data_IF_845111755387
#
_entry.id   IF_845111755387
#
_cell.length_a   1.000
_cell.length_b   1.000
_cell.length_c   1.000
_cell.angle_alpha   90.00
_cell.angle_beta   90.00
_cell.angle_gamma   90.00
#
_symmetry.space_group_name_H-M   'P 1'
#
loop_
_entity.id
_entity.type
_entity.pdbx_description
1 polymer ?
#
# COMPACT_ATOMS: atom_id res chain seq x y z
N UNK A 1 10.63 1.53 -13.15
CA UNK A 1 11.73 0.87 -14.30
C UNK A 1 10.74 0.50 -15.04
N UNK A 2 11.37 1.42 -16.33
CA UNK A 2 10.10 0.66 -17.51
C UNK A 2 11.33 -0.50 -18.33
N UNK A 3 10.99 -1.38 -18.99
CA UNK A 3 11.99 -2.14 -19.62
C UNK A 3 11.17 -2.09 -21.16
N UNK A 4 11.57 -1.28 -22.13
CA UNK A 4 11.50 -1.16 -23.34
C UNK A 4 10.89 -0.54 -24.40
N UNK A 5 9.99 0.43 -23.03
CA UNK A 5 9.17 1.23 -23.39
C UNK A 5 9.50 2.33 -24.39
N UNK A 6 10.01 3.03 -24.76
CA UNK A 6 10.58 3.77 -25.41
C UNK A 6 11.36 3.17 -27.15
N UNK A 7 11.50 2.07 -26.91
CA UNK A 7 12.05 0.55 -27.99
C UNK A 7 10.95 0.53 -29.13
N UNK A 8 9.58 0.16 -28.41
CA UNK A 8 8.46 -0.17 -28.97
C UNK A 8 7.95 0.53 -30.07
N UNK A 9 8.20 2.11 -29.85
CA UNK A 9 7.62 2.66 -30.87
C UNK A 9 8.72 2.87 -32.22
N UNK A 10 9.91 2.11 -32.67
CA UNK A 10 10.79 2.44 -33.77
C UNK A 10 10.26 1.15 -33.98
N UNK A 11 9.18 -0.10 -33.48
CA UNK A 11 8.46 -0.81 -34.52
C UNK A 11 7.45 -0.51 -35.22
N UNK A 12 7.66 -1.19 -36.98
CA UNK A 12 6.45 -0.32 -38.08
C UNK A 12 4.91 -1.15 -37.46
N UNK A 13 4.51 -1.68 -36.20
CA UNK A 13 3.03 -1.95 -36.05
C UNK A 13 2.83 -1.25 -34.94
N UNK A 14 3.56 -0.26 -34.33
CA UNK A 14 3.26 0.27 -33.08
C UNK A 14 3.45 1.90 -33.52
N UNK A 15 1.93 2.63 -33.31
CA UNK A 15 1.34 4.12 -33.71
C UNK A 15 1.45 4.85 -32.04
N UNK A 16 1.79 6.44 -31.87
CA UNK A 16 2.19 6.48 -31.01
C UNK A 16 1.14 7.82 -31.67
N UNK A 17 -0.41 8.02 -30.99
CA UNK A 17 -1.43 9.40 -31.14
C UNK A 17 -0.83 10.18 -29.93
N UNK A 18 -0.86 11.27 -30.02
CA UNK A 18 -0.93 12.42 -29.32
C UNK A 18 -2.17 13.05 -28.63
N UNK A 19 -2.89 12.63 -28.25
CA UNK A 19 -4.51 12.63 -27.65
C UNK A 19 -4.24 14.62 -27.01
N UNK A 20 -3.26 14.88 -27.10
CA UNK A 20 -3.15 16.58 -26.39
C UNK A 20 -3.52 17.43 -27.82
N UNK A 21 -2.83 17.18 -28.64
CA UNK A 21 -3.16 17.93 -29.59
C UNK A 21 -4.54 17.41 -31.08
N UNK A 22 -5.02 16.04 -30.66
CA UNK A 22 -6.13 15.56 -31.39
C UNK A 22 -6.47 14.22 -30.13
N UNK A 23 -7.53 15.08 -29.62
CA UNK A 23 -8.20 14.19 -28.85
C UNK A 23 -8.94 13.58 -29.19
N UNK A 24 -9.61 12.38 -28.38
CA UNK A 24 -11.28 10.88 -28.68
C UNK A 24 -12.28 12.14 -28.73
N UNK A 25 -12.78 11.92 -30.03
CA UNK A 25 -14.06 12.37 -30.29
C UNK A 25 -15.07 11.53 -30.07
N UNK A 26 -15.24 10.71 -30.41
CA UNK A 26 -16.06 9.29 -30.96
C UNK A 26 -15.26 7.81 -30.57
N UNK A 27 -15.95 6.64 -29.94
CA UNK A 27 -15.81 5.72 -29.85
C UNK A 27 -16.88 4.53 -30.41
N UNK A 28 -16.88 3.97 -31.38
CA UNK A 28 -17.93 3.36 -32.41
C UNK A 28 -17.86 2.03 -31.86
N UNK A 29 -18.32 0.91 -32.65
CA UNK A 29 -18.23 -0.69 -32.31
C UNK A 29 -17.21 -1.13 -32.34
N UNK A 30 -15.81 -0.32 -33.79
CA UNK A 30 -14.61 -1.00 -34.40
C UNK A 30 -13.82 0.40 -34.71
N UNK A 31 -14.18 1.32 -34.63
CA UNK A 31 -13.33 2.80 -34.26
C UNK A 31 -13.10 3.73 -33.39
N UNK A 32 -12.70 3.84 -33.29
CA UNK A 32 -11.93 5.13 -32.22
C UNK A 32 -11.35 6.36 -33.15
N UNK A 33 -12.15 7.58 -33.07
CA UNK A 33 -12.17 8.66 -34.32
C UNK A 33 -11.61 10.01 -33.49
N UNK A 34 -10.06 10.53 -33.80
CA UNK A 34 -9.60 11.64 -33.02
C UNK A 34 -10.03 12.94 -33.76
N UNK A 35 -10.32 13.95 -33.16
CA UNK A 35 -10.71 15.58 -33.33
C UNK A 35 -9.87 15.69 -34.91
N UNK A 36 -8.73 15.37 -35.49
CA UNK A 36 -8.48 15.84 -36.72
C UNK A 36 -9.21 14.77 -37.83
N UNK A 37 -10.28 14.12 -37.33
CA UNK A 37 -10.67 13.25 -38.58
C UNK A 37 -10.58 12.29 -38.89
N UNK A 38 -9.22 11.51 -38.29
CA UNK A 38 -8.65 10.13 -37.96
C UNK A 38 -9.30 9.36 -37.36
N UNK A 39 -9.62 8.34 -38.32
CA UNK A 39 -10.55 6.96 -38.06
C UNK A 39 -9.41 5.67 -37.06
N UNK A 40 -8.89 5.54 -36.28
CA UNK A 40 -8.26 4.08 -36.45
C UNK A 40 -9.34 2.93 -35.52
N UNK A 41 -8.73 1.79 -36.59
CA UNK A 41 -9.67 0.69 -36.62
C UNK A 41 -8.69 -0.28 -35.30
N UNK A 42 -9.74 -0.48 -34.35
CA UNK A 42 -9.45 -1.61 -33.17
C UNK A 42 -10.44 -2.45 -32.94
N UNK A 43 -9.82 -3.81 -32.91
CA UNK A 43 -10.69 -4.79 -31.78
C UNK A 43 -10.55 -4.95 -30.43
N UNK A 44 -9.91 -4.63 -29.94
CA UNK A 44 -9.70 -4.17 -28.67
C UNK A 44 -8.98 -2.67 -28.06
N UNK A 45 -9.86 -2.45 -26.69
CA UNK A 45 -9.47 -0.94 -26.01
C UNK A 45 -8.84 -1.72 -24.93
N UNK A 46 -7.58 -1.02 -24.55
CA UNK A 46 -7.15 -1.09 -22.81
C UNK A 46 -7.04 0.25 -22.17
N UNK A 47 -7.80 0.36 -21.25
CA UNK A 47 -8.07 1.24 -20.33
C UNK A 47 -6.59 1.50 -19.42
N UNK A 48 -5.64 1.75 -19.85
CA UNK A 48 -4.51 2.14 -18.62
C UNK A 48 -4.57 3.66 -18.26
N UNK A 49 -6.06 3.72 -17.59
CA UNK A 49 -6.77 5.34 -17.21
C UNK A 49 -5.95 6.12 -15.57
N UNK A 50 -5.62 4.36 -15.05
CA UNK A 50 -5.45 4.71 -14.13
C UNK A 50 -6.14 4.42 -12.45
N UNK A 51 -6.03 5.44 -11.55
CA UNK A 51 -7.13 4.82 -10.55
C UNK A 51 -7.71 6.33 -9.73
N UNK A 52 -8.72 6.23 -8.96
CA UNK A 52 -9.33 7.19 -8.18
C UNK A 52 -8.55 6.72 -6.72
N UNK A 53 -6.68 7.20 -6.75
CA UNK A 53 -6.26 6.89 -5.53
C UNK A 53 -7.19 7.48 -4.54
N UNK A 54 -6.08 6.47 -3.13
CA UNK A 54 -6.09 6.76 -1.41
C UNK A 54 -7.45 6.75 -1.35
N UNK A 55 -8.43 7.33 -1.91
CA UNK A 55 -10.13 7.54 -1.14
C UNK A 55 -11.23 7.08 -1.90
N UNK A 56 -10.54 6.52 -3.27
CA UNK A 56 -11.70 5.78 -3.95
C UNK A 56 -12.88 4.92 -3.90
N UNK A 57 -11.75 4.02 -3.36
CA UNK A 57 -12.19 2.64 -2.95
C UNK A 57 -12.80 2.89 -1.77
N UNK A 58 -12.38 3.42 -0.42
CA UNK A 58 -13.09 3.80 0.33
C UNK A 58 -14.72 4.45 0.58
N UNK A 59 -14.32 5.73 -0.41
CA UNK A 59 -15.62 6.47 -0.56
C UNK A 59 -16.79 5.62 -1.66
N UNK A 60 -16.39 4.38 -2.01
CA UNK A 60 -17.54 3.48 -2.73
C UNK A 60 -17.87 2.49 -1.61
N UNK A 61 -17.31 2.54 -0.50
CA UNK A 61 -17.93 2.14 0.49
C UNK A 61 -18.93 3.21 1.39
N UNK A 62 -20.43 2.21 2.13
CA UNK A 62 -21.28 3.17 2.79
C UNK A 62 -20.99 3.06 4.26
N UNK A 63 -19.38 3.25 4.52
CA UNK A 63 -19.15 3.59 5.65
C UNK A 63 -19.71 4.99 6.13
N UNK A 64 -20.54 4.50 7.59
CA UNK A 64 -20.87 5.79 7.88
C UNK A 64 -20.40 6.21 9.67
N UNK A 65 -20.42 7.34 10.02
CA UNK A 65 -20.08 7.83 10.90
C UNK A 65 -21.33 8.14 11.53
N UNK A 66 -20.73 8.46 12.85
CA UNK A 66 -21.72 8.44 14.32
C UNK A 66 -22.74 9.19 14.35
N UNK A 67 -22.44 10.69 13.35
CA UNK A 67 -23.21 11.71 12.51
C UNK A 67 -24.45 10.77 11.88
N UNK A 68 -24.52 9.61 10.96
CA UNK A 68 -24.51 9.29 9.80
C UNK A 68 -24.19 9.53 8.50
N UNK A 69 -23.33 10.57 8.67
CA UNK A 69 -22.86 11.30 7.35
C UNK A 69 -21.15 9.60 6.67
N UNK A 70 -21.57 9.74 5.32
CA UNK A 70 -20.98 8.64 4.39
C UNK A 70 -19.02 9.25 4.91
N UNK A 71 -18.73 8.57 4.41
CA UNK A 71 -17.19 8.88 4.61
C UNK A 71 -16.19 9.89 3.25
N UNK A 72 -17.03 9.09 2.40
CA UNK A 72 -17.09 9.86 1.37
C UNK A 72 -17.39 11.42 0.98
N UNK A 73 -18.80 11.52 1.81
CA UNK A 73 -19.39 12.84 1.87
C UNK A 73 -18.64 13.52 2.75
N UNK A 74 -17.56 13.18 3.79
CA UNK A 74 -16.87 13.82 4.61
C UNK A 74 -15.81 14.18 3.88
N UNK A 75 -15.55 13.28 3.18
CA UNK A 75 -13.87 13.68 2.16
C UNK A 75 -14.21 15.13 1.48
N UNK A 76 -15.04 15.22 0.78
CA UNK A 76 -15.65 15.62 -0.65
C UNK A 76 -15.01 17.36 -0.46
N UNK A 77 -15.42 18.16 0.58
CA UNK A 77 -14.57 19.54 0.66
C UNK A 77 -12.82 19.26 1.05
N UNK A 78 -12.64 18.40 1.83
CA UNK A 78 -11.41 18.25 2.35
C UNK A 78 -10.89 17.25 2.98
N UNK A 79 -10.47 16.46 2.37
CA UNK A 79 -9.23 15.05 2.84
C UNK A 79 -8.78 15.30 3.98
N UNK A 80 -9.32 14.89 5.54
CA UNK A 80 -8.93 15.09 7.12
C UNK A 80 -8.76 13.90 7.15
N UNK A 81 -7.40 13.23 7.73
CA UNK A 81 -7.36 12.48 8.62
C UNK A 81 -6.49 12.41 10.07
N UNK A 82 -6.58 11.56 10.76
CA UNK A 82 -5.50 11.80 11.90
C UNK A 82 -4.50 10.59 11.81
N UNK A 83 -3.35 10.72 11.57
CA UNK A 83 -2.21 10.09 11.76
C UNK A 83 -2.05 8.91 9.98
N UNK A 84 -3.13 9.84 9.38
CA UNK A 84 -3.33 8.52 8.01
C UNK A 84 -4.52 7.14 8.56
N UNK A 85 -4.40 7.17 9.49
CA UNK A 85 -5.05 5.92 10.44
C UNK A 85 -6.51 5.76 11.11
N UNK A 86 -7.18 7.48 11.67
CA UNK A 86 -8.09 7.26 12.28
C UNK A 86 -9.23 8.96 11.32
N UNK A 87 -10.42 8.71 11.80
CA UNK A 87 -11.18 9.69 11.14
C UNK A 87 -12.10 10.08 12.08
N UNK A 88 -12.47 11.41 12.52
CA UNK A 88 -13.16 12.01 13.73
C UNK A 88 -14.59 11.79 12.95
N UNK A 89 -15.50 11.11 14.08
CA UNK A 89 -16.79 11.24 13.72
C UNK A 89 -17.09 9.35 13.43
N UNK A 90 -15.71 8.58 13.38
CA UNK A 90 -15.65 7.34 12.89
C UNK A 90 -15.32 6.60 14.10
N UNK A 91 -15.69 6.24 15.31
CA UNK A 91 -14.75 5.65 16.45
C UNK A 91 -14.51 3.82 16.03
N UNK A 92 -13.19 3.35 16.28
CA UNK A 92 -13.28 2.09 16.49
C UNK A 92 -12.53 1.60 14.85
N UNK A 93 -12.57 2.69 13.77
CA UNK A 93 -12.29 2.32 12.38
C UNK A 93 -10.64 2.53 12.68
N UNK A 94 -10.19 1.90 11.75
CA UNK A 94 -8.57 1.98 11.69
C UNK A 94 -8.10 2.14 9.88
N UNK A 95 -7.69 2.67 9.36
CA UNK A 95 -7.41 2.55 8.03
C UNK A 95 -5.91 2.13 8.08
N UNK A 96 -5.40 1.22 7.00
CA UNK A 96 -4.42 0.82 7.03
C UNK A 96 -4.18 1.48 5.43
N UNK A 97 -2.61 1.55 5.04
CA UNK A 97 -2.45 2.58 4.22
C UNK A 97 -3.31 3.51 3.90
N UNK A 98 -3.61 4.16 4.48
CA UNK A 98 -4.73 5.23 4.34
C UNK A 98 -4.77 6.21 3.75
N UNK A 99 -5.18 7.71 3.78
CA UNK A 99 -5.04 8.88 3.04
C UNK A 99 -4.81 9.65 4.15
N UNK A 100 -3.55 10.59 4.00
CA UNK A 100 -2.36 11.35 4.17
C UNK A 100 -1.69 10.25 5.52
N UNK A 101 -1.24 8.80 4.96
CA UNK A 101 -0.47 8.07 5.71
C UNK A 101 0.64 8.45 4.57
N UNK A 102 2.28 7.52 4.69
CA UNK A 102 3.13 7.90 3.91
C UNK A 102 2.51 6.83 2.58
N UNK A 103 1.86 5.89 2.47
CA UNK A 103 1.22 5.18 1.41
C UNK A 103 2.33 5.33 0.02
N UNK A 104 1.93 5.89 -0.76
CA UNK A 104 2.48 5.78 -1.94
C UNK A 104 3.54 6.29 -2.20
N UNK A 105 4.08 7.09 -0.77
CA UNK A 105 5.72 7.82 -0.64
C UNK A 105 6.28 6.72 0.35
N UNK A 106 5.72 5.27 0.91
CA UNK A 106 6.77 4.50 0.71
C UNK A 106 6.58 3.12 0.36
N UNK A 107 7.27 2.42 0.49
CA UNK A 107 7.13 0.88 0.16
C UNK A 107 5.77 -0.11 0.63
N UNK A 108 5.10 -0.25 0.23
CA UNK A 108 4.08 -0.50 0.43
C UNK A 108 3.40 -1.73 1.65
N UNK A 109 4.07 -3.01 1.10
CA UNK A 109 4.18 -3.91 2.39
C UNK A 109 5.27 -3.01 3.74
N UNK A 110 6.24 -2.55 3.48
CA UNK A 110 6.80 -1.92 4.69
C UNK A 110 6.14 -0.60 5.69
N UNK A 111 5.57 0.27 5.10
CA UNK A 111 4.46 1.39 6.10
C UNK A 111 2.79 0.20 6.13
N UNK A 112 2.66 -0.79 5.36
CA UNK A 112 1.13 -1.41 6.14
C UNK A 112 2.04 -2.22 7.24
N UNK A 113 3.04 -3.01 6.80
CA UNK A 113 3.52 -3.33 8.22
C UNK A 113 3.56 -2.55 9.28
N UNK A 114 4.14 -1.38 9.09
CA UNK A 114 4.32 -0.58 10.21
C UNK A 114 2.79 0.19 11.26
N UNK A 115 2.41 0.61 10.56
CA UNK A 115 0.91 0.74 10.43
C UNK A 115 -0.34 -0.70 11.19
N UNK A 116 -0.02 -1.89 10.75
CA UNK A 116 -0.63 -2.50 11.19
C UNK A 116 0.02 -2.67 12.79
N UNK A 117 1.02 -2.96 13.10
CA UNK A 117 1.86 -3.00 13.92
C UNK A 117 1.45 -2.49 15.09
N UNK A 118 1.63 -1.11 14.78
CA UNK A 118 0.86 0.43 15.32
C UNK A 118 -0.54 -0.17 15.79
N UNK A 119 -1.76 -0.26 15.09
CA UNK A 119 -2.70 -0.71 15.32
C UNK A 119 -2.93 -1.80 16.30
N UNK A 120 -2.49 -3.06 15.93
CA UNK A 120 -2.41 -3.98 16.74
C UNK A 120 -1.88 -3.80 18.42
N UNK A 121 -0.85 -2.78 18.66
CA UNK A 121 -0.67 -1.81 20.23
C UNK A 121 -1.77 -1.26 20.70
N UNK A 122 -2.33 -1.03 19.73
CA UNK A 122 -3.23 0.18 19.98
C UNK A 122 -4.85 -0.49 20.62
N UNK A 123 -5.33 -1.50 19.76
CA UNK A 123 -6.25 -2.55 20.12
C UNK A 123 -5.62 -2.72 21.49
N UNK A 124 -4.61 -3.52 21.25
CA UNK A 124 -4.44 -4.37 23.02
C UNK A 124 -4.26 -3.45 23.80
N UNK A 125 -3.87 -1.93 24.09
CA UNK A 125 -3.66 -1.41 25.22
C UNK A 125 -5.32 -1.12 25.66
N UNK A 126 -6.29 -0.69 24.04
CA UNK A 126 -7.28 -0.60 24.48
C UNK A 126 -8.01 -1.50 25.55
N UNK A 127 -7.76 -2.46 24.98
CA UNK A 127 -8.16 -3.75 25.65
C UNK A 127 -7.76 -4.44 27.13
N UNK A 128 -6.53 -3.70 27.53
CA UNK A 128 -6.12 -4.12 28.59
C UNK A 128 -6.64 -3.25 29.61
N UNK A 129 -7.06 -1.61 29.19
CA UNK A 129 -7.51 -0.67 29.72
C UNK A 129 -9.00 -0.69 29.92
N UNK A 130 -9.29 -1.49 29.57
CA UNK A 130 -10.73 -1.65 29.52
C UNK A 130 -11.56 -0.28 28.41
N UNK A 131 -11.17 -0.16 27.69
CA UNK A 131 -11.37 1.27 26.89
C UNK A 131 -12.18 0.79 26.04
N UNK A 132 -13.25 1.04 25.40
CA UNK A 132 -14.12 0.76 24.68
C UNK A 132 -14.12 1.54 22.89
N UNK A 133 -14.01 2.56 23.11
CA UNK A 133 -14.28 3.60 22.26
C UNK A 133 -12.53 4.27 22.41
N UNK A 134 -12.45 4.32 20.92
CA UNK A 134 -11.46 5.62 19.88
C UNK A 134 -11.61 5.99 19.46
N UNK A 135 -11.77 7.53 19.45
CA UNK A 135 -11.29 8.16 18.13
C UNK A 135 -10.95 9.46 17.78
N UNK A 136 -10.36 10.23 17.29
CA UNK A 136 -9.71 10.90 16.95
C UNK A 136 -10.12 12.40 17.47
N UNK A 137 -10.00 13.27 18.14
CA UNK A 137 -9.91 14.86 18.61
C UNK A 137 -10.50 15.68 17.00
N UNK A 138 -10.77 16.67 16.66
CA UNK A 138 -11.13 17.26 15.41
C UNK A 138 -9.66 18.42 15.51
N UNK A 139 -9.41 18.51 16.87
CA UNK A 139 -7.91 19.68 16.75
C UNK A 139 -6.97 18.25 16.52
N UNK A 140 -6.52 17.72 16.62
CA UNK A 140 -5.59 16.75 16.13
C UNK A 140 -5.58 16.19 14.63
N UNK A 141 -6.81 15.72 14.05
CA UNK A 141 -7.15 15.65 12.87
C UNK A 141 -6.58 17.06 12.05
N UNK A 142 -7.29 17.73 12.50
CA UNK A 142 -6.69 19.04 11.63
C UNK A 142 -5.21 19.48 11.73
N UNK A 143 -4.79 19.90 13.01
CA UNK A 143 -3.10 19.95 13.17
C UNK A 143 -2.77 18.77 12.00
N UNK A 144 -2.96 17.32 11.78
CA UNK A 144 -2.30 16.68 10.94
C UNK A 144 -2.38 16.84 9.64
N UNK A 145 -4.03 17.27 9.39
CA UNK A 145 -4.00 17.60 8.04
C UNK A 145 -3.42 18.72 7.40
N UNK A 146 -3.11 19.81 8.19
CA UNK A 146 -2.74 20.68 8.24
C UNK A 146 -0.83 20.81 7.77
N UNK A 147 -0.92 20.24 8.73
CA UNK A 147 0.90 19.62 8.89
C UNK A 147 1.41 19.13 7.38
N UNK A 148 0.51 18.04 7.05
CA UNK A 148 0.62 16.96 5.76
C UNK A 148 0.54 18.42 4.71
N UNK A 149 -0.42 19.04 4.65
CA UNK A 149 -0.40 20.21 3.32
C UNK A 149 0.80 20.85 3.61
N UNK A 150 1.11 21.55 4.64
CA UNK A 150 2.48 22.43 5.00
C UNK A 150 3.62 21.58 4.25
N UNK A 151 3.95 20.45 4.79
CA UNK A 151 5.38 19.95 4.09
C UNK A 151 4.95 19.88 2.76
N UNK A 152 4.09 18.96 2.23
CA UNK A 152 3.85 18.68 0.66
C UNK A 152 3.95 20.30 -0.42
N UNK A 153 3.90 21.42 0.63
CA UNK A 153 4.02 22.76 -0.32
C UNK A 153 4.87 23.45 -0.60
N UNK A 154 5.84 22.78 0.39
CA UNK A 154 7.29 23.05 0.27
C UNK A 154 7.90 22.30 -0.35
N UNK A 155 7.47 21.40 -1.59
CA UNK A 155 8.05 20.61 -2.24
C UNK A 155 7.64 20.43 -3.95
N UNK A 156 7.69 20.19 -5.07
CA UNK A 156 8.20 19.85 -6.20
C UNK A 156 6.56 19.48 -6.88
N UNK A 157 6.53 18.31 -5.89
CA UNK A 157 5.18 17.56 -6.22
C UNK A 157 3.88 18.31 -6.11
N UNK A 158 3.98 19.17 -5.31
CA UNK A 158 2.61 20.14 -5.21
C UNK A 158 2.15 21.03 -6.67
N UNK A 159 3.57 21.38 -7.23
CA UNK A 159 3.13 22.26 -8.67
C UNK A 159 3.02 21.03 -9.50
N UNK A 160 2.59 19.98 -9.39
CA UNK A 160 2.20 18.78 -10.50
C UNK A 160 0.73 18.18 -10.39
N UNK A 161 -0.19 18.29 -11.51
CA UNK A 161 -1.35 17.77 -11.78
C UNK A 161 -1.07 16.05 -11.48
N UNK A 162 -1.12 15.18 -10.87
CA UNK A 162 -1.31 13.67 -10.81
C UNK A 162 -2.10 13.30 -9.18
N UNK A 163 -2.28 11.43 -9.60
CA UNK A 163 -2.90 11.18 -8.63
C UNK A 163 -2.32 11.74 -7.06
N UNK A 164 -0.87 11.87 -6.96
CA UNK A 164 -0.93 11.74 -5.74
C UNK A 164 -1.85 13.66 -5.44
N UNK A 165 -2.39 13.94 -5.90
CA UNK A 165 -3.10 15.69 -5.36
C UNK A 165 -4.39 14.94 -5.78
N UNK A 166 -4.95 14.10 -6.36
CA UNK A 166 -6.40 13.74 -6.94
C UNK A 166 -6.44 14.41 -8.22
N UNK A 167 -5.88 15.12 -8.67
CA UNK A 167 -5.96 15.93 -10.21
C UNK A 167 -6.34 15.01 -11.25
N UNK A 168 -6.06 13.81 -10.73
CA UNK A 168 -6.53 12.75 -12.43
C UNK A 168 -8.18 12.64 -12.41
N UNK A 169 -8.68 12.73 -10.97
CA UNK A 169 -10.54 12.73 -11.29
C UNK A 169 -11.24 14.25 -11.20
N UNK A 170 -11.87 14.22 -12.62
CA UNK A 170 -12.70 15.10 -12.90
C UNK A 170 -13.60 15.82 -11.51
N UNK A 171 -13.24 16.97 -11.11
CA UNK A 171 -14.41 17.66 -9.61
C UNK A 171 -13.68 16.91 -8.23
N UNK A 172 -12.61 16.40 -8.20
CA UNK A 172 -12.38 16.26 -7.01
C UNK A 172 -11.70 16.84 -6.43
N UNK A 173 -11.43 17.55 -5.46
CA UNK A 173 -10.26 18.78 -4.48
C UNK A 173 -8.96 18.16 -4.95
N UNK A 174 -8.00 19.18 -5.32
CA UNK A 174 -6.72 18.93 -5.40
C UNK A 174 -6.06 19.28 -4.17
N UNK A 175 -5.66 18.58 -3.48
CA UNK A 175 -4.89 18.80 -2.10
C UNK A 175 -3.67 17.55 -1.61
N UNK A 176 -3.13 17.49 -0.92
CA UNK A 176 -1.76 16.46 -1.10
C UNK A 176 -2.85 15.14 -0.29
N UNK A 177 -2.63 14.14 -0.96
CA UNK A 177 -3.15 12.80 -0.29
C UNK A 177 -1.98 11.66 0.43
N UNK A 178 -1.46 12.44 0.75
CA UNK A 178 -0.10 11.41 1.02
C UNK A 178 0.50 12.39 2.52
N UNK A 179 0.91 11.46 3.37
CA UNK A 179 2.15 12.51 3.71
C UNK A 179 3.82 12.32 3.50
N UNK A 180 4.06 13.36 3.11
CA UNK A 180 5.17 13.21 2.28
C UNK A 180 7.07 13.51 3.33
N UNK A 181 6.34 13.44 4.51
CA UNK A 181 8.06 14.04 5.24
C UNK A 181 8.35 12.98 5.27
N UNK A 182 8.43 11.67 5.38
CA UNK A 182 9.46 10.32 4.70
C UNK A 182 9.28 9.61 6.33
N UNK A 183 9.44 8.58 5.41
CA UNK A 183 8.66 7.18 6.90
C UNK A 183 9.85 7.25 8.11
N UNK A 184 10.94 7.83 8.27
CA UNK A 184 11.31 7.53 9.86
C UNK A 184 10.48 8.89 10.57
N UNK A 185 9.87 10.00 9.91
CA UNK A 185 9.38 10.69 11.03
C UNK A 185 8.11 10.32 10.82
N UNK A 186 7.77 9.95 10.30
CA UNK A 186 6.16 9.23 10.23
C UNK A 186 6.07 8.34 11.23
N UNK A 187 6.89 7.31 11.62
CA UNK A 187 7.60 6.29 12.64
C UNK A 187 7.41 7.00 14.35
N UNK A 188 8.47 8.20 14.12
CA UNK A 188 9.14 8.84 15.25
C UNK A 188 6.94 9.58 15.85
N UNK A 189 6.68 9.89 15.00
CA UNK A 189 5.42 10.62 15.09
C UNK A 189 4.39 10.06 15.84
N UNK A 190 4.29 8.35 15.06
CA UNK A 190 3.14 7.70 15.67
C UNK A 190 3.82 7.32 16.97
N UNK A 191 4.69 6.06 17.06
CA UNK A 191 5.62 5.88 18.19
C UNK A 191 5.61 6.77 19.28
N UNK A 192 5.67 8.48 18.97
CA UNK A 192 6.13 9.49 20.28
C UNK A 192 4.23 9.43 20.99
N UNK A 193 3.24 8.81 19.84
CA UNK A 193 2.07 9.63 20.26
C UNK A 193 1.12 7.92 21.12
N UNK A 194 1.57 6.62 20.85
CA UNK A 194 1.61 5.54 21.76
C UNK A 194 2.10 5.89 22.90
N UNK A 195 3.44 6.50 23.09
CA UNK A 195 3.87 6.38 24.36
C UNK A 195 3.77 7.25 25.12
N UNK A 196 2.76 8.22 24.92
CA UNK A 196 1.57 9.05 25.31
C UNK A 196 0.32 8.77 25.62
N UNK A 197 -0.11 7.14 25.61
CA UNK A 197 -1.21 7.19 25.34
C UNK A 197 -2.05 7.65 24.83
N UNK A 198 -1.75 7.29 23.38
CA UNK A 198 -2.58 7.79 22.38
C UNK A 198 -3.03 9.52 22.33
N UNK A 199 -1.99 10.38 22.50
CA UNK A 199 -2.47 11.76 22.59
C UNK A 199 -3.02 11.83 21.64
N UNK A 200 -3.98 12.96 21.29
CA UNK A 200 -5.01 13.12 20.29
C UNK A 200 -6.21 12.55 20.06
N UNK A 201 -6.25 11.49 20.20
CA UNK A 201 -7.58 10.91 20.59
C UNK A 201 -8.03 10.62 22.12
N UNK A 202 -9.57 10.65 21.24
CA UNK A 202 -10.52 10.74 22.66
C UNK A 202 -10.55 9.22 23.14
N UNK A 203 -10.31 8.89 24.30
CA UNK A 203 -10.59 7.54 24.78
C UNK A 203 -12.01 7.36 25.72
N UNK A 204 -12.58 6.70 25.34
CA UNK A 204 -13.86 6.47 26.35
C UNK A 204 -14.20 4.79 26.68
N UNK A 205 -14.82 4.71 27.81
CA UNK A 205 -15.62 3.19 28.05
C UNK A 205 -16.03 3.03 29.59
N UNK A 206 -16.87 2.03 29.47
CA UNK A 206 -17.30 1.19 30.35
C UNK A 206 -17.38 -0.42 29.88
N UNK A 207 -17.14 -1.21 30.86
CA UNK A 207 -17.30 -2.45 30.35
C UNK A 207 -18.30 -3.08 29.54
N UNK A 208 -17.63 -3.30 27.94
CA UNK A 208 -19.17 -3.77 27.18
C UNK A 208 -18.89 -5.61 27.64
N UNK A 209 -20.34 -5.81 28.11
CA UNK A 209 -20.40 -7.32 28.11
C UNK A 209 -20.87 -7.73 27.08
N UNK A 210 -20.09 -8.54 26.33
CA UNK A 210 -20.01 -9.07 24.33
C UNK A 210 -21.66 -9.71 24.46
N UNK A 211 -21.70 -8.20 22.96
CA UNK A 211 -23.76 -8.77 23.07
C UNK A 211 -23.73 -9.86 22.03
N UNK A 212 -22.70 -10.87 21.51
CA UNK A 212 -22.75 -11.76 20.50
C UNK A 212 -22.74 -13.34 21.46
N UNK A 213 -23.89 -14.10 21.06
CA UNK A 213 -23.88 -14.86 21.57
C UNK A 213 -22.73 -16.56 21.25
N UNK A 214 -22.49 -15.99 20.11
CA UNK A 214 -21.90 -17.32 18.78
C UNK A 214 -20.20 -16.88 18.75
N UNK A 215 -19.76 -16.13 20.24
CA UNK A 215 -17.99 -15.46 19.90
C UNK A 215 -17.62 -15.88 21.64
N UNK A 216 -17.05 -17.59 21.26
CA UNK A 216 -16.71 -18.04 22.30
C UNK A 216 -14.91 -17.59 22.61
N UNK A 217 -14.59 -16.50 23.20
CA UNK A 217 -13.60 -16.37 23.23
C UNK A 217 -13.43 -17.96 24.63
N UNK A 218 -12.42 -18.88 24.23
CA UNK A 218 -11.90 -20.04 25.71
C UNK A 218 -11.41 -18.88 26.30
N UNK A 219 -11.95 -18.73 27.45
CA UNK A 219 -11.66 -18.15 28.66
C UNK A 219 -10.48 -19.63 29.34
N UNK A 220 -9.33 -20.10 28.46
CA UNK A 220 -8.29 -20.59 28.81
C UNK A 220 -7.86 -19.60 30.25
N UNK A 221 -7.54 -19.94 31.41
CA UNK A 221 -7.41 -19.50 32.68
C UNK A 221 -6.06 -19.56 32.53
N UNK A 222 -5.13 -18.42 32.83
CA UNK A 222 -3.59 -18.93 33.05
C UNK A 222 -2.70 -19.62 34.02
N UNK A 223 -2.78 -20.65 33.62
CA UNK A 223 -2.43 -21.46 34.42
C UNK A 223 -1.79 -23.35 33.65
N UNK A 224 -0.49 -23.36 33.38
CA UNK A 224 0.16 -23.70 32.70
C UNK A 224 0.54 -23.54 31.33
N UNK A 225 1.31 -22.13 31.24
CA UNK A 225 2.53 -22.15 29.97
C UNK A 225 3.66 -21.47 31.07
N UNK A 226 3.92 -22.79 31.58
CA UNK A 226 5.66 -22.37 32.75
C UNK A 226 6.80 -22.24 31.18
N UNK A 227 7.07 -21.31 30.97
CA UNK A 227 8.59 -21.47 30.24
C UNK A 227 8.69 -21.16 28.70
N UNK A 228 8.36 -20.02 28.21
CA UNK A 228 9.05 -19.34 27.14
C UNK A 228 8.89 -17.74 27.45
N UNK A 229 10.23 -17.22 27.52
CA UNK A 229 10.13 -15.56 27.67
C UNK A 229 9.57 -14.97 26.31
N UNK A 230 8.94 -13.69 27.07
CA UNK A 230 8.07 -12.78 25.90
C UNK A 230 8.81 -12.15 25.19
N UNK A 231 10.38 -12.20 25.69
CA UNK A 231 10.87 -10.94 24.91
C UNK A 231 11.33 -12.16 23.46
N UNK A 232 11.09 -13.13 23.21
CA UNK A 232 11.95 -13.77 21.74
C UNK A 232 11.60 -13.18 20.49
N UNK A 233 10.27 -12.19 20.55
CA UNK A 233 9.74 -11.84 19.31
C UNK A 233 10.61 -10.34 18.94
N UNK A 234 10.92 -9.44 19.89
CA UNK A 234 11.77 -8.54 20.00
C UNK A 234 13.23 -8.57 19.13
N UNK A 235 13.75 -9.26 18.88
CA UNK A 235 15.02 -9.94 18.48
C UNK A 235 15.31 -9.94 16.64
N UNK A 236 14.19 -10.33 16.15
CA UNK A 236 14.63 -10.07 14.64
C UNK A 236 15.02 -8.93 13.94
N UNK A 237 15.62 -8.82 14.77
CA UNK A 237 16.52 -7.19 13.89
C UNK A 237 17.51 -8.57 12.76
N UNK A 238 17.26 -8.40 11.63
CA UNK A 238 18.01 -8.96 10.33
C UNK A 238 19.80 -8.21 10.15
N UNK A 239 20.50 -8.14 10.59
CA UNK A 239 21.93 -7.31 9.58
C UNK A 239 21.67 -7.22 8.38
N UNK A 240 21.88 -6.32 7.78
CA UNK A 240 21.76 -6.34 5.96
C UNK A 240 23.38 -6.90 6.11
N UNK A 241 22.97 -8.06 5.14
CA UNK A 241 24.11 -8.89 4.34
C UNK A 241 23.24 -9.53 3.43
N UNK A 242 23.81 -9.59 1.91
CA UNK A 242 23.17 -9.82 0.60
C UNK A 242 23.14 -11.29 0.72
N UNK A 243 22.15 -11.87 0.18
CA UNK A 243 21.06 -12.81 0.18
C UNK A 243 20.05 -12.73 -0.88
N UNK A 244 20.28 -13.03 -2.68
CA UNK A 244 19.44 -13.28 -3.35
C UNK A 244 18.14 -13.98 -2.93
N UNK A 245 16.81 -13.99 -3.31
CA UNK A 245 15.60 -14.64 -2.79
C UNK A 245 15.03 -14.68 -3.98
N UNK A 246 14.87 -16.05 -4.89
CA UNK A 246 14.49 -16.42 -5.80
C UNK A 246 13.24 -16.48 -5.74
N UNK A 247 12.52 -15.78 -6.57
CA UNK A 247 10.53 -15.91 -6.68
C UNK A 247 10.71 -17.00 -7.03
N UNK A 248 9.95 -18.33 -6.58
CA UNK A 248 9.38 -18.60 -7.59
C UNK A 248 7.75 -18.56 -7.98
N UNK A 249 7.29 -18.46 -8.94
CA UNK A 249 5.42 -18.14 -9.18
C UNK A 249 5.48 -20.04 -9.15
N UNK A 250 3.95 -20.13 -8.58
CA UNK A 250 3.23 -21.45 -8.78
C UNK A 250 2.39 -21.65 -9.21
N UNK A 251 1.72 -21.90 -10.34
CA UNK A 251 0.50 -21.55 -11.09
C UNK A 251 -0.79 -22.99 -10.21
N UNK A 252 -1.60 -22.49 -8.96
CA UNK A 252 -2.53 -23.99 -8.61
C UNK A 252 -3.29 -24.19 -9.83
N UNK A 253 -3.36 -25.86 -9.82
CA UNK A 253 -4.10 -26.44 -10.42
C UNK A 253 -5.85 -26.51 -9.92
N UNK A 254 -6.37 -25.61 -11.02
CA UNK A 254 -7.84 -25.63 -10.89
C UNK A 254 -8.95 -24.91 -11.32
N UNK A 255 -8.03 -23.24 -11.97
CA UNK A 255 -8.71 -22.62 -12.39
C UNK A 255 -9.08 -22.52 -13.77
N UNK A 256 -9.69 -23.56 -14.40
CA UNK A 256 -10.11 -23.24 -15.93
C UNK A 256 -11.46 -22.75 -16.25
N UNK A 257 -11.17 -22.06 -17.12
CA UNK A 257 -12.17 -21.21 -18.01
C UNK A 257 -12.87 -20.59 -17.40
N UNK A 258 -13.00 -18.95 -17.58
CA UNK A 258 -14.26 -18.13 -18.19
C UNK A 258 -14.92 -18.64 -19.05
N UNK A 259 -15.66 -19.48 -19.10
CA UNK A 259 -16.64 -19.63 -20.37
C UNK A 259 -17.14 -18.28 -21.35
N UNK A 260 -17.05 -18.33 -22.80
CA UNK A 260 -16.93 -16.77 -23.60
C UNK A 260 -18.58 -17.03 -23.68
N UNK A 261 -19.27 -15.81 -23.27
CA UNK A 261 -20.40 -15.36 -23.58
C UNK A 261 -19.99 -14.26 -24.52
N UNK A 262 -20.93 -14.13 -25.82
CA UNK A 262 -20.29 -12.61 -26.49
C UNK A 262 -21.33 -11.83 -26.39
N UNK A 263 -20.85 -10.82 -25.72
CA UNK A 263 -21.53 -9.53 -25.36
C UNK A 263 -21.99 -8.72 -23.92
N UNK A 264 -20.74 -9.82 -23.37
CA UNK A 264 -20.52 -9.16 -21.95
C UNK A 264 -19.09 -8.98 -21.52
N UNK A 265 -19.05 -7.43 -21.33
CA UNK A 265 -17.44 -6.85 -20.81
C UNK A 265 -17.73 -7.54 -19.44
N UNK A 266 -16.96 -8.95 -18.82
CA UNK A 266 -16.43 -8.83 -17.38
C UNK A 266 -15.74 -8.36 -17.07
N UNK A 267 -15.04 -7.86 -15.84
CA UNK A 267 -14.06 -7.16 -15.06
C UNK A 267 -13.53 -8.41 -14.61
N UNK A 268 -12.42 -9.55 -14.84
CA UNK A 268 -11.59 -10.44 -14.32
C UNK A 268 -10.80 -9.79 -13.51
N UNK A 269 -11.08 -9.81 -11.93
CA UNK A 269 -10.47 -9.29 -10.71
C UNK A 269 -8.92 -10.55 -10.43
N UNK A 270 -8.24 -9.93 -10.82
CA UNK A 270 -7.01 -10.97 -10.57
C UNK A 270 -6.56 -11.03 -9.23
N UNK A 271 -7.28 -11.94 -8.23
CA UNK A 271 -6.65 -12.01 -7.05
C UNK A 271 -5.29 -13.04 -7.03
N UNK A 272 -4.24 -12.36 -6.44
CA UNK A 272 -2.95 -12.79 -6.32
C UNK A 272 -3.06 -13.01 -4.52
N UNK A 273 -2.97 -14.45 -4.12
CA UNK A 273 -2.30 -14.80 -3.09
C UNK A 273 -0.96 -14.95 -2.61
N UNK A 274 -0.42 -14.77 -1.94
CA UNK A 274 1.34 -14.69 -1.47
C UNK A 274 0.96 -16.02 -0.54
N UNK A 275 1.63 -17.06 -0.64
CA UNK A 275 1.73 -18.09 0.55
C UNK A 275 2.71 -18.59 0.63
N UNK A 276 3.55 -18.02 1.96
CA UNK A 276 4.50 -17.89 2.71
C UNK A 276 4.61 -19.64 3.12
N UNK A 277 5.32 -20.67 2.53
CA UNK A 277 5.36 -22.09 3.24
C UNK A 277 6.87 -21.94 3.62
N UNK A 278 6.95 -22.30 5.26
CA UNK A 278 8.49 -22.12 5.61
C UNK A 278 8.44 -23.71 6.06
N UNK A 279 9.43 -24.16 4.98
CA UNK A 279 10.05 -25.80 5.02
C UNK A 279 11.41 -25.71 5.88
N UNK A 280 10.75 -26.08 7.34
CA UNK A 280 11.87 -27.10 8.62
C UNK A 280 12.34 -27.87 7.80
N UNK A 281 14.00 -27.65 7.62
CA UNK A 281 14.81 -29.27 7.29
C UNK A 281 15.85 -28.81 8.06
N UNK A 282 15.85 -29.76 9.44
CA UNK A 282 16.92 -30.14 10.43
C UNK A 282 17.93 -30.75 9.38
N UNK A 283 19.07 -30.26 9.71
CA UNK A 283 20.37 -30.76 9.05
C UNK A 283 21.30 -30.66 10.17
N UNK A 284 21.84 -31.69 11.23
CA UNK A 284 22.52 -31.55 12.02
C UNK A 284 24.24 -31.51 11.42
N UNK A 285 24.33 -31.40 11.96
CA UNK A 285 26.04 -30.54 12.39
C UNK A 285 27.16 -32.32 12.12
N UNK A 286 28.33 -32.36 11.44
CA UNK A 286 29.29 -32.88 11.86
C UNK A 286 30.84 -32.43 10.66
N UNK A 287 31.56 -32.04 11.99
CA UNK A 287 33.41 -31.73 11.11
C UNK A 287 33.62 -32.71 10.95
N UNK A 288 34.62 -32.27 10.08
CA UNK A 288 36.12 -33.16 9.83
C UNK A 288 36.98 -32.85 8.60
N UNK A 289 37.66 -32.50 8.61
CA UNK A 289 39.01 -31.69 7.90
C UNK A 289 39.78 -33.09 6.81
N UNK A 290 40.21 -32.37 6.11
CA UNK A 290 41.33 -32.43 5.36
C UNK A 290 41.37 -31.72 4.01
N UNK A 291 43.10 -31.47 4.14
CA UNK A 291 43.67 -30.47 2.71
C UNK A 291 44.06 -31.86 1.91
N UNK A 292 43.76 -30.74 0.33
CA UNK A 292 44.87 -30.98 -0.99
C UNK A 292 44.53 -29.66 -1.90
N UNK A 293 45.32 -28.81 -2.31
CA UNK A 293 45.53 -28.57 -3.63
C UNK A 293 46.35 -29.09 -4.60
N UNK A 294 46.67 -29.40 -5.53
CA UNK A 294 46.66 -28.20 -6.15
C UNK A 294 46.52 -27.11 -7.98
N UNK A 295 47.17 -26.25 -8.13
CA UNK A 295 47.33 -25.06 -9.21
C UNK A 295 47.00 -25.67 -10.57
N UNK A 296 46.30 -24.68 -11.42
CA UNK A 296 46.79 -24.70 -12.95
C UNK A 296 46.67 -23.38 -13.43
N UNK A 297 47.64 -22.45 -13.93
CA UNK A 297 47.79 -21.30 -14.15
C UNK A 297 47.06 -21.47 -16.06
N UNK A 298 46.58 -19.83 -16.08
CA UNK A 298 46.99 -19.28 -17.50
C UNK A 298 46.86 -17.63 -17.14
N UNK A 299 47.67 -16.65 -17.43
CA UNK A 299 47.71 -15.58 -18.16
C UNK A 299 47.67 -15.30 -19.22
N UNK A 300 46.65 -13.84 -19.76
CA UNK A 300 46.88 -13.14 -20.29
C UNK A 300 45.83 -11.93 -20.65
N UNK A 301 46.10 -10.82 -20.57
CA UNK A 301 46.76 -9.91 -20.97
C UNK A 301 46.05 -8.23 -21.86
N UNK A 302 46.46 -7.30 -21.62
CA UNK A 302 46.11 -6.05 -22.05
C UNK A 302 44.80 -5.60 -21.79
N UNK A 303 43.81 -4.33 -22.29
CA UNK A 303 45.07 -2.94 -22.06
C UNK A 303 43.91 -2.40 -22.21
N UNK A 304 44.23 -0.79 -21.18
CA UNK A 304 43.74 0.47 -21.19
C UNK A 304 43.59 0.39 -22.66
N UNK A 305 42.26 1.84 -23.15
CA UNK A 305 42.69 2.98 -24.42
C UNK A 305 41.63 4.19 -23.95
N UNK A 306 42.76 4.77 -23.46
CA UNK A 306 41.89 6.35 -23.70
C UNK A 306 42.30 6.74 -24.99
N UNK A 307 41.47 7.82 -25.80
CA UNK A 307 41.99 9.12 -26.28
C UNK A 307 40.84 9.40 -27.17
N UNK A 308 40.67 10.50 -26.59
CA UNK A 308 39.97 11.80 -27.29
C UNK A 308 40.14 12.72 -28.96
N UNK A 309 39.15 12.52 -29.85
CA UNK A 309 39.21 13.83 -30.61
C UNK A 309 37.58 14.11 -30.82
#
# INVERSE_FOLDING_TARGET
>A
MEQGYFEIYSRPNVELVSLKDNPIVEITENTLRTSDGVEHEVDVIVLATGFDAITGSLAQIKIKGIDGRLIGEKWAPRLQTYLGMAVVNYPNIFIVYGPQAPAAFCNGPVCTEIQSEWIVNCITYLHNNNITRIEPSREAEEEWSNNVDKIFSGQLFSETKSWYTGANIPGKKVQSLNFTGGLPAYIERISTIAKKGYEGFILTGKPVTVLHPNFVATTDEPSQLTGEDPMKYAQFLYPINGGALRNRQRRLPGVDACDRQPGVVEQCDNAWLFEAQGEHRAESESESGGDDEPAVSAGAGAGTRTVST
#
